data_IF_054351907779
#
_entry.id   IF_054351907779
#
_cell.length_a   1.000
_cell.length_b   1.000
_cell.length_c   1.000
_cell.angle_alpha   90.00
_cell.angle_beta   90.00
_cell.angle_gamma   90.00
#
_symmetry.space_group_name_H-M   'P 1'
#
loop_
_entity.id
_entity.type
_entity.pdbx_description
1 polymer ?
#
# COMPACT_ATOMS: atom_id res chain seq x y z
N UNK A 1 -67.05 -1.19 53.70
CA UNK A 1 -66.70 -1.32 52.02
C UNK A 1 -65.69 -0.09 52.00
N UNK A 2 -64.74 -1.16 51.27
CA UNK A 2 -63.56 -0.37 51.52
C UNK A 2 -63.41 0.35 50.32
N UNK A 3 -62.63 1.73 49.86
CA UNK A 3 -62.68 2.58 48.87
C UNK A 3 -61.83 2.25 48.38
N UNK A 4 -61.55 2.02 46.86
CA UNK A 4 -60.50 1.98 46.20
C UNK A 4 -59.69 3.04 45.81
N UNK A 5 -58.50 3.40 46.08
CA UNK A 5 -57.86 4.70 46.09
C UNK A 5 -57.59 4.04 44.91
N UNK A 6 -57.66 4.67 43.59
CA UNK A 6 -57.25 4.46 41.99
C UNK A 6 -56.47 5.74 41.98
N UNK A 7 -54.81 5.47 41.68
CA UNK A 7 -53.51 6.57 40.97
C UNK A 7 -53.64 6.11 39.92
N UNK A 8 -53.66 7.08 39.19
CA UNK A 8 -53.30 7.58 37.88
C UNK A 8 -52.48 7.42 37.86
N UNK A 9 -51.56 6.79 37.00
CA UNK A 9 -49.89 6.84 36.65
C UNK A 9 -50.21 7.26 35.09
N UNK A 10 -49.78 9.03 35.59
CA UNK A 10 -49.58 9.47 34.25
C UNK A 10 -48.13 9.33 33.59
N UNK A 11 -48.15 8.20 32.86
CA UNK A 11 -46.62 8.21 31.98
C UNK A 11 -46.26 9.15 31.22
N UNK A 12 -45.37 10.29 31.45
CA UNK A 12 -44.98 11.11 30.65
C UNK A 12 -44.03 10.37 29.43
N UNK A 13 -44.57 9.86 28.57
CA UNK A 13 -44.35 9.37 27.15
C UNK A 13 -43.22 11.03 26.72
N UNK A 14 -41.77 11.18 27.34
CA UNK A 14 -41.44 11.92 26.84
C UNK A 14 -40.47 11.74 25.20
N UNK A 15 -40.76 12.60 24.16
CA UNK A 15 -40.26 12.33 22.67
C UNK A 15 -38.23 12.11 23.11
N UNK A 16 -38.45 10.74 22.68
CA UNK A 16 -37.23 10.16 22.62
C UNK A 16 -36.86 10.92 21.22
N UNK A 17 -35.74 12.22 21.32
CA UNK A 17 -35.37 12.62 20.26
C UNK A 17 -34.02 12.01 20.11
N UNK A 18 -34.60 11.33 18.68
CA UNK A 18 -33.20 10.73 17.93
C UNK A 18 -32.24 11.23 18.01
N UNK A 19 -30.99 11.66 18.72
CA UNK A 19 -30.17 12.75 18.63
C UNK A 19 -29.39 11.20 17.59
N UNK A 20 -29.51 12.44 15.88
CA UNK A 20 -28.85 11.97 14.76
C UNK A 20 -27.47 12.47 15.03
N UNK A 21 -26.36 11.67 15.52
CA UNK A 21 -24.91 12.33 15.07
C UNK A 21 -24.75 12.30 14.16
N UNK A 22 -24.85 13.42 13.36
CA UNK A 22 -24.13 14.13 11.93
C UNK A 22 -22.98 13.62 12.49
N UNK A 23 -22.38 12.15 11.47
CA UNK A 23 -21.16 11.89 11.24
C UNK A 23 -20.79 12.94 10.20
N UNK A 24 -20.24 13.87 10.77
CA UNK A 24 -19.40 15.13 9.25
C UNK A 24 -18.78 14.15 8.86
N UNK A 25 -19.46 14.39 7.72
CA UNK A 25 -18.42 13.96 6.52
C UNK A 25 -16.72 14.21 6.57
N UNK A 26 -15.88 13.69 6.41
CA UNK A 26 -14.41 14.38 6.90
C UNK A 26 -14.19 14.96 5.58
N UNK A 27 -14.72 14.63 4.14
CA UNK A 27 -13.53 14.80 3.30
C UNK A 27 -15.25 15.33 2.50
N UNK A 28 -16.12 16.30 2.67
CA UNK A 28 -16.85 16.90 1.99
C UNK A 28 -16.75 17.43 0.65
N UNK A 29 -15.47 18.14 0.61
CA UNK A 29 -15.24 18.13 -1.00
C UNK A 29 -14.99 17.20 -2.04
N UNK A 30 -14.52 16.34 -1.51
CA UNK A 30 -14.02 15.16 -2.23
C UNK A 30 -14.84 14.83 -3.15
N UNK A 31 -14.98 14.04 -4.29
CA UNK A 31 -15.96 13.28 -4.47
C UNK A 31 -15.80 11.91 -4.94
N UNK A 32 -14.56 11.46 -4.37
CA UNK A 32 -14.31 10.19 -4.03
C UNK A 32 -12.86 10.13 -2.89
N UNK A 33 -13.11 9.58 -1.99
CA UNK A 33 -11.68 9.27 -0.51
C UNK A 33 -11.95 7.54 -0.32
N UNK A 34 -11.37 7.51 0.18
CA UNK A 34 -10.63 6.39 1.05
C UNK A 34 -9.53 6.00 2.07
N UNK A 35 -9.03 5.59 3.42
CA UNK A 35 -8.31 5.39 3.74
C UNK A 35 -8.24 4.22 4.41
N UNK A 36 -6.88 3.67 4.46
CA UNK A 36 -7.16 1.84 4.52
C UNK A 36 -5.28 1.91 5.47
N UNK A 37 -5.49 0.95 6.24
CA UNK A 37 -4.10 0.39 7.08
C UNK A 37 -3.71 -0.38 5.65
N UNK A 38 -2.11 -0.26 5.48
CA UNK A 38 -1.11 -0.23 4.14
C UNK A 38 -0.97 -1.71 4.43
N UNK A 39 -0.50 -2.63 5.21
CA UNK A 39 -0.61 -3.70 5.32
C UNK A 39 -1.78 -4.34 4.96
N UNK A 40 -2.79 -4.23 5.85
CA UNK A 40 -3.68 -5.13 5.57
C UNK A 40 -4.95 -5.07 4.68
N UNK A 41 -4.64 -3.75 4.26
CA UNK A 41 -5.71 -2.98 3.52
C UNK A 41 -7.22 -3.01 3.92
N UNK A 42 -7.23 -2.85 4.79
CA UNK A 42 -8.37 -2.97 5.55
C UNK A 42 -8.80 -1.63 5.80
N UNK A 43 -9.90 -1.51 5.26
CA UNK A 43 -10.83 0.04 4.61
C UNK A 43 -11.20 0.78 6.25
N UNK A 44 -10.67 1.84 6.62
CA UNK A 44 -10.87 2.78 7.81
C UNK A 44 -11.83 3.80 7.39
N UNK A 45 -11.73 4.15 6.51
CA UNK A 45 -13.17 5.32 5.67
C UNK A 45 -13.29 5.37 4.20
N UNK A 46 -14.57 5.45 4.02
CA UNK A 46 -14.45 6.00 2.21
C UNK A 46 -15.83 6.35 2.13
N UNK A 47 -15.45 6.56 1.04
CA UNK A 47 -16.79 7.85 0.55
C UNK A 47 -16.74 7.41 -1.73
N UNK A 48 -17.64 6.83 -1.85
CA UNK A 48 -17.82 6.75 -3.57
C UNK A 48 -15.94 5.97 -4.06
N UNK A 49 -15.89 5.03 -2.93
CA UNK A 49 -14.39 4.55 -3.19
C UNK A 49 -13.90 3.69 -4.42
N UNK A 50 -15.04 3.12 -5.20
CA UNK A 50 -15.25 2.62 -6.57
C UNK A 50 -15.54 3.25 -7.75
N UNK A 51 -15.71 4.85 -7.89
CA UNK A 51 -16.89 5.46 -8.43
C UNK A 51 -14.97 5.51 -9.43
N UNK A 52 -15.81 5.52 -10.85
CA UNK A 52 -14.68 6.18 -12.21
C UNK A 52 -14.17 7.49 -12.01
N UNK A 53 -13.11 7.89 -12.06
CA UNK A 53 -12.48 9.14 -12.12
C UNK A 53 -11.30 8.79 -12.88
N UNK A 54 -10.76 10.21 -13.28
CA UNK A 54 -9.43 10.50 -13.99
C UNK A 54 -8.84 10.72 -13.00
N UNK A 55 -7.54 9.95 -12.85
CA UNK A 55 -6.67 10.14 -12.29
C UNK A 55 -5.40 10.69 -12.44
N UNK A 56 -5.42 11.76 -13.04
CA UNK A 56 -4.14 12.68 -13.45
C UNK A 56 -2.79 11.85 -13.23
N UNK A 57 -1.82 12.43 -12.76
CA UNK A 57 -0.42 12.04 -12.30
C UNK A 57 -0.69 11.22 -11.43
N UNK A 58 -1.34 10.88 -10.42
CA UNK A 58 -1.75 9.71 -9.55
C UNK A 58 -1.02 8.27 -10.43
N UNK A 59 -1.36 8.33 -11.55
CA UNK A 59 -1.15 6.93 -13.06
C UNK A 59 0.60 6.41 -13.00
N UNK A 60 1.39 7.62 -12.41
CA UNK A 60 2.68 6.94 -12.12
C UNK A 60 2.80 6.71 -10.88
N UNK A 61 1.90 6.49 -9.96
CA UNK A 61 2.04 4.79 -9.35
C UNK A 61 2.31 4.04 -9.99
N UNK A 62 1.58 3.65 -10.61
CA UNK A 62 1.77 2.14 -11.65
C UNK A 62 2.66 2.30 -12.61
N UNK A 63 3.52 3.62 -12.76
CA UNK A 63 4.99 3.31 -13.35
C UNK A 63 5.79 3.41 -12.88
N UNK A 64 6.02 3.58 -11.42
CA UNK A 64 6.71 3.74 -10.67
C UNK A 64 6.80 1.34 -10.13
N UNK A 65 5.28 1.11 -9.90
CA UNK A 65 5.40 -0.18 -9.36
C UNK A 65 5.92 -0.97 -10.46
N UNK A 66 5.59 -0.62 -12.05
CA UNK A 66 6.33 -1.85 -13.07
C UNK A 66 7.97 -1.17 -12.87
N UNK A 67 8.85 -0.23 -12.60
CA UNK A 67 9.85 0.36 -12.27
C UNK A 67 10.57 -0.18 -11.05
N UNK A 68 9.91 -0.45 -9.99
CA UNK A 68 10.49 -1.11 -8.88
C UNK A 68 10.07 -2.81 -8.96
N UNK A 69 9.60 -3.31 -9.77
CA UNK A 69 9.00 -4.71 -10.20
C UNK A 69 10.22 -4.88 -10.82
N UNK A 70 10.79 -4.42 -11.84
CA UNK A 70 12.04 -4.84 -12.77
C UNK A 70 13.49 -4.54 -12.19
N UNK A 71 13.04 -3.91 -11.45
CA UNK A 71 14.55 -3.45 -9.87
C UNK A 71 14.73 -5.04 -9.49
N UNK A 72 13.82 -4.96 -8.76
CA UNK A 72 13.53 -6.44 -7.96
C UNK A 72 13.76 -7.63 -8.59
N UNK A 73 13.35 -7.69 -9.63
CA UNK A 73 13.51 -8.60 -10.82
C UNK A 73 14.98 -8.65 -11.42
N UNK A 74 15.79 -7.54 -11.35
CA UNK A 74 16.84 -7.43 -11.73
C UNK A 74 17.25 -7.43 -12.94
N UNK A 75 16.46 -7.01 -13.67
CA UNK A 75 16.20 -6.62 -14.69
C UNK A 75 16.66 -5.34 -15.87
N UNK A 76 16.74 -3.86 -14.46
CA UNK A 76 17.69 -3.19 -14.37
C UNK A 76 18.08 -2.39 -13.35
N UNK A 77 18.58 -1.57 -13.36
CA UNK A 77 19.32 -1.21 -11.76
C UNK A 77 19.12 1.07 -11.68
N UNK A 78 19.62 0.90 -10.23
CA UNK A 78 18.95 2.66 -10.51
C UNK A 78 20.32 3.42 -11.21
N UNK A 79 21.15 2.17 -11.55
CA UNK A 79 22.34 3.41 -12.01
C UNK A 79 22.31 3.01 -13.68
N UNK A 80 21.39 2.31 -14.06
CA UNK A 80 21.55 2.43 -15.92
C UNK A 80 21.30 3.50 -16.06
N UNK A 81 21.86 4.23 -17.01
CA UNK A 81 21.59 5.26 -18.11
C UNK A 81 20.55 5.06 -19.12
N UNK A 82 19.59 5.73 -18.77
CA UNK A 82 18.53 5.64 -19.69
C UNK A 82 18.50 7.23 -21.02
N UNK A 83 18.09 7.16 -22.10
CA UNK A 83 18.32 7.76 -23.19
C UNK A 83 16.91 8.43 -23.52
N UNK A 84 16.93 9.49 -23.70
CA UNK A 84 15.63 10.41 -24.05
C UNK A 84 15.53 9.83 -25.02
N UNK A 85 14.36 9.32 -25.80
CA UNK A 85 13.68 9.05 -27.09
C UNK A 85 13.09 10.53 -27.18
N UNK A 86 12.99 10.76 -28.37
CA UNK A 86 12.14 12.12 -29.07
C UNK A 86 10.24 12.25 -29.01
N UNK A 87 10.19 10.81 -28.77
CA UNK A 87 8.69 11.29 -28.04
C UNK A 87 8.97 11.18 -26.65
N UNK A 88 9.53 10.85 -25.53
CA UNK A 88 9.75 11.26 -24.69
C UNK A 88 10.08 12.71 -24.18
N UNK A 89 10.95 13.33 -24.83
CA UNK A 89 11.63 14.55 -25.01
C UNK A 89 10.17 15.75 -25.89
N UNK A 90 9.11 15.18 -26.29
CA UNK A 90 7.80 15.94 -26.85
C UNK A 90 6.84 16.12 -25.86
N UNK A 91 6.77 15.40 -24.83
CA UNK A 91 5.82 15.19 -23.83
C UNK A 91 5.40 16.87 -23.47
N UNK A 92 4.07 16.64 -23.05
CA UNK A 92 3.97 18.67 -22.16
C UNK A 92 3.69 18.02 -20.72
N UNK A 93 3.32 19.22 -20.19
CA UNK A 93 2.67 19.00 -19.06
C UNK A 93 4.06 19.62 -17.81
N UNK A 94 4.06 18.80 -16.77
CA UNK A 94 5.19 18.59 -15.75
C UNK A 94 6.15 17.81 -16.33
N UNK A 95 7.46 18.82 -16.29
CA UNK A 95 8.70 18.24 -17.22
C UNK A 95 9.80 18.67 -16.13
N UNK A 96 10.68 17.38 -16.73
CA UNK A 96 12.36 17.91 -16.34
C UNK A 96 13.11 18.54 -17.62
N UNK A 97 12.61 18.60 -18.91
CA UNK A 97 12.93 19.44 -20.08
C UNK A 97 13.95 18.10 -20.64
N UNK A 98 13.82 16.94 -20.70
CA UNK A 98 14.67 15.72 -21.21
C UNK A 98 14.70 16.50 -23.03
N UNK A 99 16.26 16.20 -22.85
CA UNK A 99 16.76 16.42 -24.97
C UNK A 99 16.61 14.92 -25.07
N UNK A 100 16.46 14.97 -27.03
CA UNK A 100 16.61 14.03 -27.25
C UNK A 100 18.06 13.80 -27.44
N UNK A 101 18.20 12.34 -27.37
CA UNK A 101 19.62 11.60 -27.03
C UNK A 101 20.45 11.71 -25.42
N UNK A 102 19.89 12.82 -24.64
CA UNK A 102 20.29 12.62 -23.47
C UNK A 102 20.34 11.68 -22.75
N UNK A 103 21.29 11.26 -21.86
CA UNK A 103 21.50 10.21 -21.37
C UNK A 103 21.21 10.83 -19.62
N UNK A 104 20.41 9.45 -18.69
CA UNK A 104 20.61 10.31 -17.39
C UNK A 104 19.96 8.89 -16.68
N UNK A 105 20.97 8.58 -15.57
CA UNK A 105 20.51 7.46 -14.63
C UNK A 105 19.07 7.44 -14.23
N UNK A 106 18.76 6.43 -14.08
CA UNK A 106 17.07 5.62 -13.83
C UNK A 106 16.96 6.25 -12.60
N UNK A 107 18.13 6.65 -11.35
CA UNK A 107 17.88 7.13 -10.42
C UNK A 107 17.57 8.66 -10.50
N UNK A 108 18.39 9.60 -10.97
CA UNK A 108 17.49 10.71 -11.75
C UNK A 108 16.11 11.03 -12.27
N UNK A 109 16.38 9.71 -13.11
CA UNK A 109 15.06 9.50 -13.96
C UNK A 109 13.57 9.33 -12.64
N UNK A 110 14.01 8.99 -11.32
CA UNK A 110 12.48 8.12 -10.74
C UNK A 110 12.60 9.70 -9.38
N UNK A 111 13.61 10.27 -9.13
CA UNK A 111 13.65 11.39 -8.61
C UNK A 111 12.53 12.78 -9.42
N UNK A 112 12.85 12.62 -10.83
CA UNK A 112 12.30 13.33 -11.67
C UNK A 112 10.92 13.31 -11.86
N UNK A 113 10.58 11.19 -11.96
CA UNK A 113 8.98 11.03 -11.73
C UNK A 113 8.09 11.61 -10.29
N UNK A 114 8.74 10.90 -9.40
CA UNK A 114 8.42 10.99 -7.58
C UNK A 114 8.26 12.52 -7.32
N UNK A 115 8.95 13.14 -7.49
CA UNK A 115 9.27 14.32 -6.56
C UNK A 115 8.45 15.77 -8.02
N UNK A 116 8.98 15.71 -8.90
CA UNK A 116 8.41 16.50 -10.15
C UNK A 116 7.33 16.22 -10.89
N UNK A 117 7.01 14.81 -10.98
CA UNK A 117 6.08 14.11 -11.80
C UNK A 117 5.77 14.41 -13.17
N UNK A 118 7.57 14.63 -13.54
CA UNK A 118 7.93 14.80 -14.92
C UNK A 118 7.10 13.65 -15.82
N UNK A 119 6.79 13.85 -16.99
CA UNK A 119 6.01 13.29 -17.99
C UNK A 119 6.81 13.01 -18.70
N UNK A 120 8.05 13.42 -19.58
CA UNK A 120 9.34 13.36 -20.24
C UNK A 120 10.00 12.09 -19.40
N UNK A 121 10.14 12.39 -18.12
CA UNK A 121 10.98 10.99 -17.53
C UNK A 121 10.00 9.78 -17.44
N UNK A 122 8.92 9.88 -17.25
CA UNK A 122 7.69 8.71 -17.22
C UNK A 122 7.76 8.06 -18.54
N UNK A 123 7.49 8.91 -19.35
CA UNK A 123 7.79 7.95 -20.75
C UNK A 123 9.25 7.35 -20.97
N UNK A 124 10.20 7.75 -20.89
CA UNK A 124 11.35 7.37 -21.25
C UNK A 124 12.06 6.02 -20.35
N UNK A 125 11.24 5.91 -19.21
CA UNK A 125 11.61 5.13 -18.08
C UNK A 125 10.87 3.69 -18.75
N UNK A 126 9.52 4.40 -18.90
CA UNK A 126 7.96 3.24 -19.82
C UNK A 126 8.97 2.73 -21.53
N UNK A 127 9.49 3.30 -22.11
CA UNK A 127 10.24 2.83 -23.11
C UNK A 127 11.15 1.97 -22.88
N UNK A 128 12.15 2.58 -21.93
CA UNK A 128 13.53 1.45 -22.06
C UNK A 128 13.01 -0.14 -21.18
N UNK A 129 12.07 0.26 -19.91
CA UNK A 129 11.61 -0.66 -19.67
C UNK A 129 11.20 -2.26 -20.49
N UNK A 130 9.81 -1.66 -21.63
CA UNK A 130 9.07 -2.31 -22.26
C UNK A 130 9.33 -2.13 -23.53
N UNK A 131 10.68 -1.44 -24.13
CA UNK A 131 11.07 -0.87 -25.38
C UNK A 131 9.91 -0.25 -26.37
N UNK A 132 9.00 0.30 -25.74
CA UNK A 132 8.39 1.14 -26.42
C UNK A 132 6.86 1.13 -25.26
N UNK A 133 6.27 2.95 -25.28
CA UNK A 133 5.64 2.93 -24.38
C UNK A 133 3.93 2.40 -24.50
N UNK A 134 3.52 1.97 -26.15
CA UNK A 134 2.73 1.11 -26.49
C UNK A 134 2.52 -0.07 -25.41
N UNK A 135 3.83 -0.84 -25.65
CA UNK A 135 4.17 -1.96 -24.96
C UNK A 135 3.81 -1.67 -23.23
N UNK A 136 4.47 -0.39 -22.49
CA UNK A 136 4.60 0.06 -21.39
C UNK A 136 2.75 -0.03 -20.73
N UNK A 137 2.39 0.54 -21.72
CA UNK A 137 0.55 0.64 -21.57
C UNK A 137 0.35 -0.46 -21.37
N UNK A 138 0.14 -1.23 -21.77
CA UNK A 138 0.06 -2.52 -22.49
C UNK A 138 0.58 -3.66 -20.66
N UNK A 139 1.79 -3.23 -20.33
CA UNK A 139 2.05 -3.99 -19.11
C UNK A 139 1.22 -3.37 -17.69
N UNK A 140 1.64 -1.79 -17.96
CA UNK A 140 0.24 -1.24 -16.83
C UNK A 140 -0.78 -1.64 -16.88
N UNK A 141 -1.69 -2.47 -18.06
CA UNK A 141 -3.36 -2.86 -17.70
C UNK A 141 -3.20 -4.33 -17.09
N UNK A 142 -1.71 -5.09 -18.19
CA UNK A 142 -1.64 -6.18 -17.21
C UNK A 142 -1.52 -6.26 -15.82
N UNK A 143 -0.79 -5.16 -15.34
CA UNK A 143 -0.49 -5.20 -13.91
C UNK A 143 -1.79 -5.04 -13.38
N UNK A 144 -2.43 -4.10 -13.61
CA UNK A 144 -3.72 -3.82 -12.84
C UNK A 144 -4.57 -5.25 -13.17
N UNK A 145 -4.52 -5.79 -13.83
CA UNK A 145 -5.38 -7.21 -13.63
C UNK A 145 -4.71 -8.02 -12.66
N UNK A 146 -3.53 -8.33 -12.58
CA UNK A 146 -2.52 -9.03 -11.67
C UNK A 146 -3.07 -8.41 -10.28
N UNK A 147 -3.39 -7.09 -9.93
CA UNK A 147 -3.58 -6.49 -9.03
C UNK A 147 -5.08 -6.47 -8.52
N UNK A 148 -5.85 -7.16 -9.40
CA UNK A 148 -7.60 -7.23 -9.41
C UNK A 148 -8.36 -5.52 -8.76
N UNK A 149 -7.91 -4.66 -10.22
CA UNK A 149 -8.06 -3.65 -9.77
C UNK A 149 -9.17 -3.31 -10.93
N UNK A 150 -10.17 -3.62 -10.20
CA UNK A 150 -11.32 -3.99 -11.28
C UNK A 150 -11.78 -2.23 -12.09
N UNK A 151 -11.73 -1.65 -11.25
CA UNK A 151 -11.68 0.17 -12.40
C UNK A 151 -10.95 1.01 -12.66
N UNK A 152 -9.91 0.56 -12.98
CA UNK A 152 -8.88 0.82 -13.62
C UNK A 152 -8.27 0.49 -15.18
N UNK A 153 -8.02 1.49 -16.01
CA UNK A 153 -7.58 1.23 -17.21
C UNK A 153 -6.74 2.67 -17.53
N UNK A 154 -5.83 1.87 -18.26
CA UNK A 154 -4.56 3.11 -18.32
C UNK A 154 -4.36 3.44 -19.79
N UNK A 155 -4.36 4.55 -20.16
CA UNK A 155 -4.04 4.68 -22.18
C UNK A 155 -2.71 5.41 -22.22
N UNK A 156 -1.87 5.83 -20.78
CA UNK A 156 -0.35 6.72 -21.54
C UNK A 156 0.08 6.22 -19.88
N UNK A 157 1.51 6.94 -19.80
CA UNK A 157 2.29 6.79 -18.62
C UNK A 157 2.17 7.75 -17.65
N UNK A 158 1.82 8.57 -18.46
CA UNK A 158 1.72 10.04 -17.41
C UNK A 158 0.68 10.83 -16.90
N UNK A 159 -0.74 10.26 -16.85
CA UNK A 159 -1.95 10.80 -16.89
C UNK A 159 -2.39 12.02 -16.97
N UNK A 160 -1.82 12.05 -18.86
CA UNK A 160 -2.81 13.30 -19.80
C UNK A 160 -4.41 12.78 -19.67
N UNK A 161 -4.98 13.80 -20.04
CA UNK A 161 -6.54 13.09 -20.31
C UNK A 161 -6.68 12.66 -21.20
N UNK A 162 -7.47 10.75 -21.05
CA UNK A 162 -8.20 10.47 -22.12
C UNK A 162 -8.90 10.18 -21.42
N UNK A 163 -10.61 10.25 -22.15
CA UNK A 163 -11.64 9.50 -21.77
C UNK A 163 -11.92 8.02 -21.50
N UNK A 164 -10.73 7.43 -22.06
CA UNK A 164 -10.71 5.93 -21.38
C UNK A 164 -9.70 5.28 -20.48
N UNK A 165 -9.23 6.47 -20.01
CA UNK A 165 -7.73 6.37 -18.64
C UNK A 165 -8.77 6.84 -17.32
N UNK A 166 -8.80 5.97 -16.39
CA UNK A 166 -9.73 5.98 -16.00
C UNK A 166 -8.62 4.85 -14.41
N UNK A 167 -9.48 5.57 -13.17
CA UNK A 167 -8.96 4.85 -11.96
C UNK A 167 -10.36 5.01 -10.93
N UNK A 168 -10.10 4.94 -9.66
CA UNK A 168 -10.97 4.70 -8.49
C UNK A 168 -9.86 5.20 -7.31
N UNK A 169 -10.47 5.60 -6.21
CA UNK A 169 -10.00 5.74 -4.83
C UNK A 169 -9.59 4.32 -4.45
N UNK A 170 -10.30 3.11 -4.56
CA UNK A 170 -9.99 1.83 -4.15
C UNK A 170 -8.71 1.43 -4.32
N UNK A 171 -8.69 1.40 -5.62
CA UNK A 171 -7.72 1.17 -6.53
C UNK A 171 -6.34 1.73 -6.90
N UNK A 172 -6.08 3.11 -6.39
CA UNK A 172 -5.35 3.90 -6.18
C UNK A 172 -4.84 3.71 -4.85
N UNK A 173 -5.47 3.28 -3.92
CA UNK A 173 -5.23 2.97 -2.42
C UNK A 173 -4.25 1.24 -2.50
N UNK A 174 -5.11 0.68 -3.29
CA UNK A 174 -4.28 -0.96 -3.30
C UNK A 174 -2.89 -0.47 -4.12
N UNK A 175 -3.09 0.07 -5.39
CA UNK A 175 -1.49 0.40 -5.72
C UNK A 175 -0.64 1.31 -4.98
N UNK A 176 -0.79 1.89 -4.31
CA UNK A 176 0.01 2.54 -3.39
C UNK A 176 0.69 1.90 -1.94
N UNK A 177 -0.49 0.75 -1.59
CA UNK A 177 0.16 -0.21 -0.73
C UNK A 177 0.96 -1.24 -1.14
N UNK A 178 0.82 -1.91 -2.29
CA UNK A 178 1.75 -2.27 -3.30
C UNK A 178 2.51 -1.56 -3.48
N UNK A 179 3.15 -0.60 -4.14
CA UNK A 179 3.89 -0.05 -4.28
C UNK A 179 4.99 0.34 -2.87
N UNK A 180 4.62 0.75 -1.80
CA UNK A 180 5.26 0.75 -0.68
C UNK A 180 5.96 -0.45 -0.28
N UNK A 181 5.08 -1.79 -0.61
CA UNK A 181 5.58 -2.72 0.05
C UNK A 181 6.90 -3.54 -0.83
N UNK A 182 6.53 -3.06 -2.35
CA UNK A 182 7.81 -3.27 -3.19
C UNK A 182 8.86 -2.29 -3.26
N UNK A 183 8.78 -1.47 -3.02
CA UNK A 183 9.70 -0.59 -3.22
C UNK A 183 10.46 0.13 -1.90
N UNK A 184 9.58 -0.32 -0.82
CA UNK A 184 10.60 0.04 0.55
C UNK A 184 11.42 1.21 1.12
N UNK A 185 12.11 1.02 1.24
CA UNK A 185 13.03 2.58 1.95
C UNK A 185 13.54 3.29 0.78
N UNK A 186 13.82 2.13 -0.72
CA UNK A 186 14.51 2.83 -2.01
C UNK A 186 13.21 3.99 -2.55
N UNK A 187 11.60 3.56 -2.31
CA UNK A 187 10.71 4.18 -2.74
C UNK A 187 10.69 5.51 -1.60
N UNK A 188 10.52 5.52 0.02
CA UNK A 188 9.81 6.37 0.96
C UNK A 188 11.38 7.25 1.04
N UNK A 189 12.85 6.77 0.89
CA UNK A 189 14.03 7.90 0.63
C UNK A 189 13.86 9.09 -0.62
N UNK A 190 13.15 9.08 -1.67
CA UNK A 190 12.78 9.86 -2.36
C UNK A 190 11.39 10.46 -2.45
N UNK A 191 10.48 9.99 -2.12
CA UNK A 191 9.00 10.33 -2.42
C UNK A 191 9.05 11.21 -0.61
N UNK A 192 9.49 11.02 0.21
CA UNK A 192 9.63 12.14 1.65
C UNK A 192 10.72 13.29 1.34
N UNK A 193 11.46 13.21 0.34
CA UNK A 193 12.00 14.51 -0.32
C UNK A 193 10.91 15.62 -0.75
N UNK A 194 11.25 16.53 0.43
CA UNK A 194 10.55 17.61 -0.29
C UNK A 194 11.14 18.48 -2.00
N UNK A 195 12.17 18.29 -1.49
CA UNK A 195 12.96 18.72 -2.79
C UNK A 195 14.45 17.89 -3.36
N UNK A 196 15.21 18.40 -4.40
CA UNK A 196 16.33 17.60 -4.70
C UNK A 196 16.53 17.90 -5.67
N UNK A 197 17.58 18.30 -6.34
CA UNK A 197 18.34 18.02 -7.95
C UNK A 197 18.30 17.06 -8.23
N UNK A 198 18.60 17.35 -9.57
CA UNK A 198 19.68 16.08 -10.95
C UNK A 198 20.40 16.74 -11.61
N UNK A 199 21.23 15.93 -12.13
CA UNK A 199 21.74 16.59 -13.13
C UNK A 199 22.82 17.70 -12.40
N UNK A 200 23.43 17.54 -10.87
CA UNK A 200 23.91 17.98 -10.43
C UNK A 200 25.36 18.60 -10.63
N UNK A 201 25.94 17.88 -11.22
CA UNK A 201 26.98 17.76 -11.15
C UNK A 201 27.79 18.49 -13.05
N UNK A 202 26.00 18.85 -13.18
CA UNK A 202 25.88 19.45 -15.00
C UNK A 202 26.24 20.74 -14.52
N UNK A 203 26.12 21.83 -16.10
CA UNK A 203 25.95 22.60 -16.51
C UNK A 203 24.46 23.36 -16.19
N UNK A 204 23.61 21.61 -15.99
CA UNK A 204 22.15 22.07 -16.54
C UNK A 204 21.58 21.44 -15.01
N UNK A 205 21.87 21.22 -14.01
CA UNK A 205 21.91 20.66 -12.84
C UNK A 205 20.10 21.54 -12.58
N UNK A 206 19.03 20.49 -12.05
CA UNK A 206 17.85 21.21 -12.65
C UNK A 206 17.51 20.84 -10.86
N UNK A 207 16.70 21.90 -10.53
CA UNK A 207 16.19 21.91 -8.78
C UNK A 207 14.51 21.16 -9.08
N UNK A 208 14.05 20.38 -7.97
CA UNK A 208 13.18 19.62 -7.78
C UNK A 208 12.63 19.86 -6.77
N UNK A 209 11.18 20.29 -7.29
CA UNK A 209 10.17 20.67 -6.19
C UNK A 209 8.88 19.23 -5.79
N UNK A 210 9.01 18.88 -4.76
CA UNK A 210 7.82 18.27 -4.90
C UNK A 210 6.23 18.64 -4.87
N UNK A 211 5.66 18.27 -5.41
CA UNK A 211 4.24 18.77 -5.49
C UNK A 211 2.89 18.09 -4.37
N UNK A 212 3.87 17.51 -3.68
CA UNK A 212 3.10 17.08 -2.37
C UNK A 212 3.39 17.63 -1.15
N UNK A 213 2.80 18.84 -1.13
CA UNK A 213 2.85 20.01 0.16
C UNK A 213 2.38 19.40 1.75
N UNK A 214 1.82 18.09 1.99
CA UNK A 214 1.94 17.86 3.42
C UNK A 214 3.31 17.39 4.09
N UNK A 215 4.32 16.96 3.00
CA UNK A 215 5.64 16.57 3.52
C UNK A 215 5.98 18.01 4.61
N UNK A 216 5.66 19.16 4.32
CA UNK A 216 5.95 20.18 4.98
C UNK A 216 4.98 20.51 6.36
N UNK A 217 3.81 19.90 6.21
CA UNK A 217 2.55 20.52 6.60
C UNK A 217 1.91 19.16 7.78
N UNK A 218 2.27 17.93 7.63
CA UNK A 218 1.26 16.99 8.05
C UNK A 218 2.67 16.31 9.01
N UNK A 219 2.68 15.47 10.12
CA UNK A 219 3.98 14.77 10.07
C UNK A 219 3.61 13.42 10.35
N UNK A 220 4.92 12.77 9.74
CA UNK A 220 4.64 11.57 9.50
C UNK A 220 4.28 10.99 8.21
N UNK A 221 4.13 11.88 7.41
CA UNK A 221 3.84 11.92 5.42
C UNK A 221 4.96 11.99 4.92
N UNK A 222 5.52 10.91 4.35
CA UNK A 222 6.50 10.38 3.45
C UNK A 222 6.08 10.09 1.98
N UNK A 223 5.28 10.46 1.69
CA UNK A 223 4.53 10.12 0.36
C UNK A 223 2.97 10.42 -0.24
N UNK A 224 2.51 10.44 -0.86
CA UNK A 224 3.01 9.67 -2.10
C UNK A 224 3.39 10.30 -3.94
N UNK A 225 1.61 10.85 -4.03
CA UNK A 225 1.29 11.18 -5.46
C UNK A 225 0.28 12.23 -5.49
N UNK A 226 0.36 13.38 -5.68
CA UNK A 226 -0.60 14.57 -6.50
C UNK A 226 -0.87 13.64 -7.52
N UNK A 227 -2.04 14.76 -8.31
CA UNK A 227 -2.24 14.62 -9.48
C UNK A 227 -3.18 15.89 -9.73
N UNK A 228 -3.43 16.73 -11.14
CA UNK A 228 -4.24 17.24 -11.54
C UNK A 228 -4.36 17.47 -12.98
N UNK A 229 -5.70 17.78 -13.40
CA UNK A 229 -5.80 18.12 -14.78
C UNK A 229 -7.36 18.64 -14.42
N UNK A 230 -7.86 19.14 -15.59
CA UNK A 230 -9.15 20.19 -15.34
C UNK A 230 -10.56 19.40 -15.14
N UNK A 231 -10.23 17.76 -16.11
CA UNK A 231 -11.33 16.98 -15.73
C UNK A 231 -10.75 16.06 -14.49
N UNK A 232 -9.74 15.96 -14.17
CA UNK A 232 -9.61 14.78 -12.97
C UNK A 232 -10.03 15.93 -11.36
N UNK A 233 -9.95 17.04 -11.74
CA UNK A 233 -9.82 18.32 -10.46
C UNK A 233 -8.58 17.55 -9.62
N UNK A 234 -8.46 18.11 -8.42
CA UNK A 234 -7.46 17.74 -7.49
C UNK A 234 -7.05 16.42 -7.11
N UNK A 235 -6.26 15.39 -6.99
CA UNK A 235 -6.26 14.31 -6.88
C UNK A 235 -5.08 14.37 -5.57
N UNK A 236 -4.82 13.35 -4.48
CA UNK A 236 -3.60 12.86 -4.27
C UNK A 236 -3.88 11.22 -3.34
N UNK A 237 -3.03 11.02 -3.45
CA UNK A 237 -2.92 9.78 -2.62
C UNK A 237 -1.63 9.90 -2.05
N UNK A 238 -1.58 9.65 -0.54
CA UNK A 238 -0.87 10.23 0.61
C UNK A 238 -0.41 8.67 1.23
N UNK A 239 0.57 8.41 1.90
CA UNK A 239 1.05 7.78 3.07
C UNK A 239 1.49 8.65 4.15
N UNK A 240 1.04 8.24 5.39
CA UNK A 240 1.80 8.63 6.67
C UNK A 240 2.07 7.01 7.83
N UNK A 241 3.10 7.72 8.05
CA UNK A 241 3.54 6.49 9.38
C UNK A 241 3.80 7.09 10.87
N UNK A 242 2.89 6.94 11.36
CA UNK A 242 3.08 6.67 13.06
C UNK A 242 3.44 5.77 14.06
N UNK A 243 4.35 5.54 14.78
CA UNK A 243 4.97 4.76 15.32
C UNK A 243 5.16 3.28 14.42
N UNK A 244 4.29 2.36 14.65
CA UNK A 244 4.26 1.11 13.51
C UNK A 244 3.05 0.90 12.86
N UNK A 245 2.21 2.03 13.13
CA UNK A 245 0.42 2.08 12.35
C UNK A 245 0.98 3.18 11.10
N UNK A 246 1.44 2.57 9.67
CA UNK A 246 1.13 3.22 8.60
C UNK A 246 -0.05 3.30 7.85
N UNK A 247 -0.91 4.67 7.38
CA UNK A 247 -2.32 4.32 6.47
C UNK A 247 -1.95 5.73 5.16
N UNK A 248 -2.63 4.89 4.46
CA UNK A 248 -2.62 5.50 3.00
C UNK A 248 -4.53 5.99 2.66
N UNK A 249 -3.89 7.08 2.44
CA UNK A 249 -5.12 8.21 2.37
C UNK A 249 -5.23 8.01 0.93
N UNK A 250 -6.53 8.44 0.02
CA UNK A 250 -6.75 9.21 -1.41
C UNK A 250 -7.80 9.75 -1.00
N UNK A 251 -7.66 11.17 -1.91
CA UNK A 251 -8.82 12.02 -2.21
C UNK A 251 -8.73 12.07 -3.92
N UNK A 252 -10.03 11.92 -4.55
CA UNK A 252 -10.16 12.15 -6.03
C UNK A 252 -11.54 13.50 -6.18
N UNK A 253 -10.70 14.32 -7.33
CA UNK A 253 -11.61 15.65 -7.58
C UNK A 253 -11.92 16.14 -6.75
N UNK A 254 -11.02 16.86 -5.70
CA UNK A 254 -11.14 17.91 -5.27
C UNK A 254 -11.02 19.23 -6.39
N UNK A 255 -11.73 20.49 -5.48
CA UNK A 255 -11.94 22.00 -6.10
C UNK A 255 -10.52 22.53 -6.08
N UNK A 256 -9.95 22.09 -5.36
CA UNK A 256 -9.18 23.18 -4.70
C UNK A 256 -7.52 22.79 -4.19
N UNK A 257 -6.86 23.05 -4.58
CA UNK A 257 -5.48 22.62 -3.76
C UNK A 257 -5.58 22.81 -2.31
N UNK A 258 -5.76 23.57 -2.04
CA UNK A 258 -5.90 24.07 -0.57
C UNK A 258 -6.81 23.06 0.16
N UNK A 259 -8.06 23.53 0.11
CA UNK A 259 -9.38 22.10 0.20
C UNK A 259 -8.42 20.37 0.57
N UNK A 260 -8.13 20.19 -0.57
CA UNK A 260 -7.37 18.71 -0.89
C UNK A 260 -6.19 18.58 0.55
N UNK A 261 -5.36 19.50 0.39
CA UNK A 261 -4.23 19.26 2.12
C UNK A 261 -5.00 19.20 2.90
N UNK A 262 -6.16 20.29 3.23
CA UNK A 262 -6.65 20.45 4.40
C UNK A 262 -7.64 18.97 4.87
N UNK A 263 -8.73 18.97 3.99
CA UNK A 263 -9.58 17.23 3.74
C UNK A 263 -8.31 16.08 3.82
N UNK A 264 -7.32 15.96 3.63
CA UNK A 264 -6.41 14.93 3.68
C UNK A 264 -5.48 14.92 4.80
N UNK A 265 -5.72 15.99 5.82
CA UNK A 265 -4.94 15.90 6.93
C UNK A 265 -5.81 15.79 8.06
N UNK A 266 -7.51 15.97 7.94
CA UNK A 266 -8.17 15.59 8.28
C UNK A 266 -8.85 13.86 8.48
N UNK A 267 -8.52 13.35 6.95
CA UNK A 267 -8.74 11.90 7.02
C UNK A 267 -7.78 11.06 7.72
N UNK A 268 -6.48 11.48 7.55
CA UNK A 268 -5.22 11.26 8.58
C UNK A 268 -5.57 11.06 9.71
N UNK A 269 -5.86 12.15 10.24
CA UNK A 269 -5.95 12.56 11.61
C UNK A 269 -6.82 11.92 12.48
N UNK A 270 -8.38 11.09 11.76
CA UNK A 270 -9.40 10.59 11.56
C UNK A 270 -9.00 8.92 11.56
N UNK A 271 -7.78 8.63 10.92
CA UNK A 271 -7.34 7.34 10.53
C UNK A 271 -6.29 7.35 12.16
N UNK A 272 -5.34 8.06 12.19
CA UNK A 272 -4.53 7.98 13.77
C UNK A 272 -5.32 8.34 15.02
N UNK A 273 -6.50 8.79 15.11
CA UNK A 273 -7.62 9.18 16.34
C UNK A 273 -7.92 8.02 16.39
N UNK A 274 -8.86 7.39 15.81
CA UNK A 274 -9.90 6.35 16.27
C UNK A 274 -9.47 5.28 16.03
N UNK A 275 -7.78 4.78 15.31
CA UNK A 275 -7.65 3.39 15.14
C UNK A 275 -6.09 3.38 15.84
N UNK A 276 -6.05 1.82 15.99
CA UNK A 276 -4.70 1.58 16.41
C UNK A 276 -4.60 0.51 16.50
N UNK A 277 -2.85 0.27 15.59
CA UNK A 277 -2.57 -1.05 15.50
C UNK A 277 -2.25 -2.00 16.88
N UNK A 278 -2.49 -3.29 16.73
CA UNK A 278 -1.87 -4.34 18.18
C UNK A 278 -1.09 -4.72 16.77
N UNK A 279 -0.20 -5.37 17.39
CA UNK A 279 1.03 -6.55 17.70
C UNK A 279 0.42 -7.65 18.57
N UNK A 280 0.51 -8.77 17.32
CA UNK A 280 -0.02 -10.26 17.67
C UNK A 280 0.99 -10.59 18.09
N UNK A 281 2.45 -10.84 16.82
CA UNK A 281 3.66 -11.34 16.72
C UNK A 281 4.69 -10.44 16.67
N UNK A 282 5.71 -10.18 16.89
CA UNK A 282 6.95 -9.84 16.69
C UNK A 282 7.61 -10.33 15.30
N UNK A 283 8.54 -9.64 14.69
CA UNK A 283 9.15 -9.92 13.77
C UNK A 283 10.07 -10.95 14.48
N UNK A 284 11.12 -11.62 13.60
CA UNK A 284 11.68 -12.69 14.10
C UNK A 284 11.40 -13.90 15.45
N UNK A 285 9.92 -13.70 16.07
CA UNK A 285 9.81 -14.34 17.24
C UNK A 285 9.35 -15.51 17.14
N UNK A 286 9.34 -16.54 17.90
CA UNK A 286 8.23 -17.78 17.55
C UNK A 286 7.14 -17.67 18.09
N UNK A 287 6.09 -18.19 16.69
CA UNK A 287 4.77 -18.07 17.02
C UNK A 287 4.52 -19.60 17.57
N UNK A 288 4.98 -20.66 17.05
CA UNK A 288 5.02 -22.08 18.03
C UNK A 288 5.31 -22.96 17.08
N UNK A 289 5.91 -23.84 18.12
CA UNK A 289 6.36 -25.17 17.14
C UNK A 289 6.36 -25.94 16.99
N UNK A 290 6.07 -26.55 16.12
CA UNK A 290 5.19 -27.35 14.97
C UNK A 290 5.81 -28.52 14.64
N UNK A 291 5.35 -30.13 15.23
CA UNK A 291 6.09 -30.85 15.32
C UNK A 291 5.76 -31.94 14.06
N UNK A 292 6.38 -32.21 13.21
CA UNK A 292 6.13 -32.29 12.12
C UNK A 292 6.90 -34.11 11.94
N UNK A 293 7.31 -34.53 13.07
CA UNK A 293 7.44 -36.03 13.49
C UNK A 293 7.36 -36.31 14.97
N UNK A 294 6.15 -36.86 15.51
CA UNK A 294 6.33 -37.18 16.52
C UNK A 294 6.76 -38.34 17.22
N UNK A 295 7.51 -38.90 16.41
CA UNK A 295 8.16 -40.48 17.08
C UNK A 295 9.45 -40.09 17.19
N UNK A 296 10.16 -38.65 15.98
CA UNK A 296 11.17 -38.06 16.07
C UNK A 296 11.37 -37.15 17.03
N UNK A 297 10.48 -36.65 17.45
CA UNK A 297 10.33 -35.45 17.83
C UNK A 297 10.86 -34.16 17.44
N UNK A 298 10.64 -34.41 16.19
CA UNK A 298 11.19 -33.45 14.92
C UNK A 298 10.26 -32.08 14.86
N UNK A 299 10.50 -31.14 15.44
CA UNK A 299 10.03 -29.85 15.57
C UNK A 299 10.61 -28.76 14.35
N UNK A 300 9.30 -28.02 13.67
CA UNK A 300 10.07 -26.44 13.58
C UNK A 300 9.77 -25.36 14.46
N UNK A 301 10.25 -24.58 14.62
CA UNK A 301 10.46 -23.39 15.34
C UNK A 301 9.47 -22.00 14.10
N UNK A 302 8.41 -21.78 14.30
CA UNK A 302 7.33 -21.14 13.10
C UNK A 302 7.71 -19.69 13.68
N UNK A 303 8.57 -18.66 12.39
CA UNK A 303 8.31 -17.42 12.62
C UNK A 303 8.02 -16.86 11.46
N UNK A 304 7.88 -15.36 11.41
CA UNK A 304 7.01 -14.55 11.15
C UNK A 304 8.60 -13.27 10.41
N UNK A 305 8.68 -13.01 9.13
CA UNK A 305 9.55 -12.12 8.91
C UNK A 305 9.41 -10.39 9.38
N UNK A 306 8.18 -10.02 9.26
CA UNK A 306 8.05 -9.30 9.85
C UNK A 306 7.04 -9.07 11.29
N UNK A 307 6.59 -7.82 11.65
CA UNK A 307 5.33 -7.71 12.94
C UNK A 307 4.06 -8.68 12.33
N UNK A 308 3.38 -9.12 12.90
CA UNK A 308 2.06 -10.16 12.69
C UNK A 308 0.95 -8.99 13.32
N UNK A 309 0.27 -8.25 12.61
CA UNK A 309 -0.58 -7.16 13.31
C UNK A 309 -1.98 -7.26 12.68
N UNK A 310 -2.85 -6.56 13.50
CA UNK A 310 -4.64 -5.94 12.95
C UNK A 310 -4.66 -4.65 13.48
N UNK A 311 -5.65 -4.02 12.84
CA UNK A 311 -5.95 -2.69 13.47
C UNK A 311 -7.37 -2.90 13.58
N UNK A 312 -7.63 -2.00 14.95
CA UNK A 312 -8.65 -2.07 15.55
C UNK A 312 -9.04 -0.71 16.02
N UNK A 313 -10.13 -0.25 15.82
CA UNK A 313 -11.35 0.84 16.42
C UNK A 313 -10.82 1.25 17.98
N UNK A 314 -10.21 2.12 18.31
CA UNK A 314 -9.71 2.28 19.67
C UNK A 314 -10.41 2.20 21.00
N UNK A 315 -11.18 2.69 20.27
CA UNK A 315 -13.02 2.26 21.48
C UNK A 315 -13.38 0.55 21.31
N UNK A 316 -13.06 -0.03 20.40
CA UNK A 316 -13.25 -1.30 20.23
C UNK A 316 -12.83 -2.64 20.78
N UNK A 317 -13.90 -3.35 21.88
CA UNK A 317 -13.28 -4.69 22.38
C UNK A 317 -13.05 -5.65 21.51
N UNK A 318 -13.24 -5.52 20.17
CA UNK A 318 -12.86 -6.60 18.74
C UNK A 318 -11.03 -6.83 19.31
N UNK A 319 -10.83 -8.61 19.11
CA UNK A 319 -9.89 -9.12 19.32
C UNK A 319 -9.76 -10.13 18.15
N UNK A 320 -8.77 -10.04 17.81
CA UNK A 320 -8.03 -11.08 15.97
C UNK A 320 -8.25 -12.54 16.84
N UNK A 321 -8.22 -13.24 15.99
CA UNK A 321 -7.72 -14.90 15.80
C UNK A 321 -6.63 -15.17 15.01
N UNK A 322 -5.80 -16.51 15.24
CA UNK A 322 -5.07 -16.33 14.06
C UNK A 322 -5.06 -17.79 13.69
N UNK A 323 -4.86 -18.19 12.23
CA UNK A 323 -4.95 -19.55 11.52
C UNK A 323 -3.59 -20.16 11.04
N UNK A 324 -3.08 -20.62 11.19
CA UNK A 324 -1.89 -21.48 10.59
C UNK A 324 -2.40 -22.27 9.47
N UNK A 325 -2.11 -22.40 8.35
CA UNK A 325 -2.09 -23.30 7.42
C UNK A 325 -0.99 -23.92 6.59
N UNK A 326 -0.13 -24.93 6.76
CA UNK A 326 0.75 -25.34 6.89
C UNK A 326 1.30 -25.91 4.74
N UNK A 327 2.41 -25.85 4.61
CA UNK A 327 2.59 -26.63 3.51
C UNK A 327 2.58 -27.96 3.36
N UNK A 328 2.14 -28.18 2.42
CA UNK A 328 2.61 -30.24 2.28
C UNK A 328 3.74 -30.65 3.00
N UNK A 329 4.46 -31.55 3.11
CA UNK A 329 5.64 -32.28 3.58
C UNK A 329 7.03 -31.21 3.36
N UNK A 330 6.90 -31.13 4.47
CA UNK A 330 7.93 -29.74 5.27
C UNK A 330 9.45 -29.91 5.29
N UNK A 331 9.31 -31.06 5.22
CA UNK A 331 10.64 -31.74 5.44
C UNK A 331 11.26 -32.41 3.97
N UNK A 332 12.90 -32.55 3.85
CA UNK A 332 13.52 -31.45 4.97
C UNK A 332 13.44 -30.16 4.93
N UNK A 333 13.77 -29.33 5.92
CA UNK A 333 13.41 -27.68 5.93
C UNK A 333 14.66 -26.68 6.35
N UNK A 334 15.15 -25.86 5.59
CA UNK A 334 16.42 -24.96 6.31
C UNK A 334 15.74 -24.01 7.17
N UNK A 335 16.67 -23.06 7.87
CA UNK A 335 16.44 -22.13 8.11
C UNK A 335 15.79 -20.73 7.37
N UNK A 336 14.79 -20.46 7.53
CA UNK A 336 14.36 -19.32 6.64
C UNK A 336 13.32 -19.82 5.35
N UNK A 337 13.07 -21.01 5.58
CA UNK A 337 12.71 -21.84 4.28
C UNK A 337 11.31 -21.31 4.72
N UNK A 338 10.02 -21.24 3.59
CA UNK A 338 8.80 -20.78 4.03
C UNK A 338 8.46 -22.19 4.40
N UNK A 339 7.26 -22.06 5.13
CA UNK A 339 6.55 -23.35 6.05
C UNK A 339 5.12 -23.30 6.22
N UNK A 340 4.72 -22.21 5.63
CA UNK A 340 2.95 -21.61 5.58
C UNK A 340 2.66 -20.66 5.73
N UNK A 341 1.11 -20.19 5.94
CA UNK A 341 0.87 -18.98 6.07
C UNK A 341 -0.27 -18.88 7.27
N UNK A 342 -0.28 -17.62 8.34
CA UNK A 342 -1.04 -17.12 9.08
C UNK A 342 -1.66 -16.24 8.72
N UNK A 343 -3.04 -16.84 8.86
CA UNK A 343 -4.27 -16.00 8.57
C UNK A 343 -4.53 -15.07 9.79
N UNK A 344 -4.98 -13.69 9.96
CA UNK A 344 -5.02 -12.49 10.85
C UNK A 344 -7.35 -12.57 10.90
N UNK A 345 -7.65 -13.16 11.67
CA UNK A 345 -9.16 -13.74 11.61
C UNK A 345 -9.70 -12.31 12.74
N UNK A 346 -10.45 -12.16 12.42
CA UNK A 346 -11.86 -10.67 12.79
C UNK A 346 -12.77 -10.75 12.44
N UNK A 347 -13.55 -11.02 13.49
CA UNK A 347 -15.41 -11.07 13.46
C UNK A 347 -15.90 -12.13 12.72
N UNK A 348 -14.89 -13.29 12.79
CA UNK A 348 -15.06 -14.68 11.48
C UNK A 348 -14.28 -14.18 9.93
N UNK A 349 -13.90 -12.54 9.69
CA UNK A 349 -13.16 -12.31 8.22
C UNK A 349 -12.28 -12.70 8.30
N UNK A 350 -11.22 -13.09 7.03
CA UNK A 350 -9.45 -12.76 7.49
C UNK A 350 -9.29 -11.39 6.90
N UNK A 351 -8.67 -10.88 7.56
CA UNK A 351 -8.47 -9.60 7.13
C UNK A 351 -6.87 -8.98 6.47
N UNK A 352 -6.10 -10.24 7.25
CA UNK A 352 -4.53 -10.19 6.95
C UNK A 352 -3.92 -11.50 6.70
N UNK A 353 -3.11 -11.79 6.04
CA UNK A 353 -2.60 -12.94 5.32
C UNK A 353 -0.93 -12.99 6.13
N UNK A 354 -0.13 -13.66 6.31
CA UNK A 354 1.15 -13.68 6.85
C UNK A 354 2.05 -14.70 5.98
N UNK A 355 3.13 -14.54 5.53
CA UNK A 355 3.84 -16.12 4.91
C UNK A 355 4.77 -16.16 6.65
N UNK A 356 4.79 -17.97 6.53
CA UNK A 356 5.72 -18.23 7.52
C UNK A 356 6.91 -18.77 7.44
N UNK A 357 8.03 -18.87 7.96
CA UNK A 357 8.98 -19.69 7.82
C UNK A 357 9.91 -20.04 8.81
N UNK A 358 10.78 -21.29 8.69
CA UNK A 358 11.42 -21.78 9.46
C UNK A 358 12.62 -20.90 10.14
N UNK A 359 12.34 -21.60 11.74
CA UNK A 359 13.35 -20.75 12.36
C UNK A 359 14.80 -21.94 12.65
N UNK A 360 14.88 -22.74 12.38
CA UNK A 360 15.83 -23.70 12.86
C UNK A 360 16.07 -24.60 11.32
N UNK A 361 17.11 -25.28 11.35
CA UNK A 361 17.09 -26.65 10.25
C UNK A 361 16.70 -27.65 10.42
N UNK A 362 15.62 -28.72 9.75
CA UNK A 362 15.26 -30.09 10.04
C UNK A 362 15.21 -30.61 8.93
N UNK A 363 16.64 -31.69 9.70
CA UNK A 363 16.16 -33.31 8.56
C UNK A 363 15.75 -34.20 8.56
N UNK A 364 15.00 -34.64 6.85
CA UNK A 364 14.48 -36.03 7.20
C UNK A 364 14.95 -37.18 8.15
N UNK A 365 14.28 -38.18 8.91
CA UNK A 365 14.75 -38.97 9.41
C UNK A 365 15.52 -40.28 8.33
N UNK A 366 16.84 -40.70 8.41
CA UNK A 366 17.14 -41.43 7.42
C UNK A 366 17.06 -43.10 7.77
N UNK A 367 17.22 -44.02 6.61
CA UNK A 367 16.58 -45.44 7.06
C UNK A 367 17.20 -45.93 8.21
N UNK A 368 18.57 -45.43 8.56
CA UNK A 368 19.36 -46.25 9.67
C UNK A 368 19.32 -45.52 10.56
N UNK A 369 18.50 -43.97 10.83
CA UNK A 369 18.45 -43.28 12.14
C UNK A 369 16.84 -43.84 12.91
N UNK A 370 15.37 -44.05 11.80
CA UNK A 370 15.08 -45.35 12.02
C UNK A 370 14.67 -46.79 12.62
N UNK A 371 15.78 -47.14 12.40
CA UNK A 371 16.07 -48.37 12.49
C UNK A 371 16.65 -48.51 13.71
N UNK A 372 17.95 -48.07 13.92
CA UNK A 372 18.47 -47.84 15.61
C UNK A 372 17.64 -47.63 16.40
N UNK A 373 16.32 -46.37 16.50
CA UNK A 373 15.52 -45.84 17.16
C UNK A 373 14.62 -47.04 17.37
N UNK A 374 13.86 -47.65 16.52
CA UNK A 374 13.09 -49.10 16.49
C UNK A 374 13.98 -49.55 17.48
N UNK A 375 14.93 -50.14 17.42
CA UNK A 375 15.41 -51.28 18.00
C UNK A 375 15.38 -50.69 19.79
N UNK A 376 16.24 -49.21 19.84
CA UNK A 376 15.91 -48.51 21.35
C UNK A 376 14.66 -49.09 21.65
N UNK A 377 13.84 -48.58 21.28
CA UNK A 377 11.73 -48.82 21.56
C UNK A 377 11.21 -50.38 22.34
N UNK A 378 12.00 -51.57 21.06
CA UNK A 378 11.83 -52.74 21.12
C UNK A 378 12.78 -53.66 22.59
N UNK A 379 14.20 -53.00 22.40
CA UNK A 379 15.07 -53.90 23.44
C UNK A 379 15.17 -52.11 24.24
#
# INVERSE_FOLDING_TARGET
MKKILIILLIFCILPIQKVNAVDDDITPNAKSAILIEANSKQILYQKNAQEKLYPASTTKIMTMILMFEAINDQKISFDDEITTSKYAASMGGSQVYLEVGEKMSLQDMFKSIAIASANDASVAVGEYIAGSIEKFVTMMNEKAKELNLKNTHFKNATGLHDPDHYTCAYDLAIMAAYLIKIGGEDLLNVTSLYDSYIREDTKQSFWLVNTNKLLKLYDGVDGLKTGYTKEAGYCLVTTAKRDDQRIIGVLMNESAPKTRNEEMCNLLDYGFNNYQQITLFKKDSVIEQHLVDKMDNLSIDVKCKQDIVYTKAKNSNEKATTKITYQKDLLPVKQGDPVGNLEVIVNGKTIANYELYSGNDVSKATFLSKAIKTFKYLF
#
